data_IF_349529756846
#
_entry.id   IF_349529756846
#
_cell.length_a   1.000
_cell.length_b   1.000
_cell.length_c   1.000
_cell.angle_alpha   90.00
_cell.angle_beta   90.00
_cell.angle_gamma   90.00
#
_symmetry.space_group_name_H-M   'P 1'
#
loop_
_entity.id
_entity.type
_entity.pdbx_description
1 polymer ?
#
# COMPACT_ATOMS: atom_id res chain seq x y z
N UNK A 1 34.81 9.81 14.76
CA UNK A 1 33.65 9.27 15.48
C UNK A 1 32.96 9.60 15.38
N UNK A 2 32.36 11.14 14.72
CA UNK A 2 30.94 12.08 14.46
C UNK A 2 30.02 11.45 13.44
N UNK A 3 31.18 11.01 12.67
CA UNK A 3 30.65 10.75 11.04
C UNK A 3 29.96 9.26 11.10
N UNK A 4 30.54 8.18 11.62
CA UNK A 4 29.89 7.07 11.96
C UNK A 4 28.85 7.23 13.10
N UNK A 5 28.83 7.70 13.84
CA UNK A 5 27.16 8.22 14.68
C UNK A 5 26.38 8.52 13.99
N UNK A 6 26.34 9.32 13.18
CA UNK A 6 25.03 10.27 12.44
C UNK A 6 25.20 9.32 11.18
N UNK A 7 25.68 8.48 10.92
CA UNK A 7 25.20 7.60 9.95
C UNK A 7 24.29 6.76 10.60
N UNK A 8 24.46 6.07 11.72
CA UNK A 8 23.73 5.37 12.82
C UNK A 8 22.27 5.93 12.81
N UNK A 9 22.55 6.85 13.60
CA UNK A 9 21.57 7.54 14.12
C UNK A 9 20.68 7.89 12.76
N UNK A 10 20.74 8.40 11.20
CA UNK A 10 19.84 8.60 10.31
C UNK A 10 19.26 7.22 10.12
N UNK A 11 19.67 5.99 10.10
CA UNK A 11 19.50 4.62 9.51
C UNK A 11 18.29 4.39 10.55
N UNK A 12 18.60 4.47 12.23
CA UNK A 12 17.67 4.28 13.24
C UNK A 12 16.35 5.29 12.52
N UNK A 13 16.35 6.51 12.30
CA UNK A 13 15.27 7.53 11.88
C UNK A 13 15.04 7.07 10.75
N UNK A 14 14.94 6.57 9.69
CA UNK A 14 14.44 6.21 8.51
C UNK A 14 14.08 4.94 9.08
N UNK A 15 14.64 3.79 9.40
CA UNK A 15 13.76 2.49 10.01
C UNK A 15 12.34 2.87 10.71
N UNK A 16 12.45 3.78 11.82
CA UNK A 16 11.24 4.29 11.80
C UNK A 16 9.73 4.84 11.15
N UNK A 17 10.30 5.91 10.22
CA UNK A 17 9.39 6.22 9.49
C UNK A 17 8.72 5.11 8.29
N UNK A 18 10.07 3.93 7.93
CA UNK A 18 9.40 2.76 7.14
C UNK A 18 8.27 2.06 7.91
N UNK A 19 8.49 1.76 8.80
CA UNK A 19 8.33 1.18 10.05
C UNK A 19 6.30 1.98 10.42
N UNK A 20 6.92 2.89 10.33
CA UNK A 20 5.39 3.82 10.43
C UNK A 20 4.51 4.01 8.92
N UNK A 21 5.13 3.76 7.76
CA UNK A 21 4.75 3.70 6.59
C UNK A 21 4.32 2.16 6.27
N UNK A 22 4.59 1.25 6.94
CA UNK A 22 4.26 -0.26 6.95
C UNK A 22 2.89 -0.29 7.41
N UNK A 23 2.80 0.17 8.73
CA UNK A 23 1.57 0.53 9.32
C UNK A 23 0.11 0.93 8.64
N UNK A 24 0.61 2.06 7.81
CA UNK A 24 -0.43 3.25 6.88
C UNK A 24 -0.47 2.48 5.74
N UNK A 25 0.21 2.00 5.12
CA UNK A 25 -0.16 0.87 3.55
C UNK A 25 -1.12 0.23 4.40
N UNK A 26 -0.81 -1.39 5.12
CA UNK A 26 -1.55 -2.04 6.06
C UNK A 26 -3.20 -1.44 6.23
N UNK A 27 -3.16 -0.08 7.00
CA UNK A 27 -4.39 0.47 7.38
C UNK A 27 -5.25 0.39 6.23
N UNK A 28 -4.22 1.30 4.86
CA UNK A 28 -5.27 1.53 3.25
C UNK A 28 -5.47 0.48 2.59
N UNK A 29 -4.51 -0.71 2.67
CA UNK A 29 -5.56 -1.93 2.17
C UNK A 29 -6.29 -2.88 2.93
N UNK A 30 -6.95 -1.99 3.98
CA UNK A 30 -7.92 -2.81 5.06
C UNK A 30 -9.01 -1.78 4.55
N UNK A 31 -8.71 -0.72 4.46
CA UNK A 31 -10.37 0.37 4.33
C UNK A 31 -10.18 0.32 2.84
N UNK A 32 -9.64 0.27 1.78
CA UNK A 32 -9.87 -0.32 0.55
C UNK A 32 -10.52 -1.10 0.46
N UNK A 33 -10.32 -2.75 1.04
CA UNK A 33 -10.75 -3.48 0.97
C UNK A 33 -11.99 -3.98 1.35
N UNK A 34 -12.44 -3.47 2.68
CA UNK A 34 -13.64 -3.07 3.27
C UNK A 34 -14.82 -2.46 2.54
N UNK A 35 -14.22 -1.58 1.74
CA UNK A 35 -15.30 -0.54 0.49
C UNK A 35 -15.27 -1.50 -0.42
N UNK A 36 -14.18 -2.40 -1.14
CA UNK A 36 -14.39 -2.93 -2.29
C UNK A 36 -15.39 -4.34 -1.99
N UNK A 37 -15.31 -4.31 -1.01
CA UNK A 37 -16.47 -6.04 -0.90
C UNK A 37 -18.19 -5.08 -0.48
N UNK A 38 -18.22 -4.61 -1.05
CA UNK A 38 -19.49 -3.49 -0.60
C UNK A 38 -20.12 -4.00 -2.12
N UNK A 39 -21.25 -4.51 -2.75
CA UNK A 39 -21.76 -4.15 -3.59
C UNK A 39 -21.91 -3.08 -4.48
N UNK A 40 -21.47 -2.89 -5.36
CA UNK A 40 -21.34 -1.70 -6.40
C UNK A 40 -20.53 -1.20 -6.44
N UNK A 41 -18.83 -1.33 -6.21
CA UNK A 41 -18.16 -0.96 -5.55
C UNK A 41 -17.23 -1.38 -6.76
N UNK A 42 -16.55 0.07 -7.64
CA UNK A 42 -15.30 0.40 -8.67
C UNK A 42 -14.20 0.22 -8.18
N UNK A 43 -13.36 -0.99 -8.96
CA UNK A 43 -12.07 -0.71 -9.23
C UNK A 43 -11.18 0.39 -9.51
N UNK A 44 -11.72 1.31 -10.38
CA UNK A 44 -10.55 2.47 -10.15
C UNK A 44 -10.88 3.17 -9.00
N UNK A 45 -12.25 3.56 -8.53
CA UNK A 45 -13.10 4.32 -7.30
C UNK A 45 -11.63 3.72 -6.12
N UNK A 46 -11.69 2.57 -5.51
CA UNK A 46 -10.88 2.05 -4.97
C UNK A 46 -9.21 2.18 -4.72
N UNK A 47 -8.81 1.79 -5.97
CA UNK A 47 -7.65 1.96 -6.38
C UNK A 47 -7.26 3.62 -6.18
N UNK A 48 -8.31 4.22 -6.28
CA UNK A 48 -7.74 6.40 -6.53
C UNK A 48 -7.58 6.52 -5.07
N UNK A 49 -8.80 5.84 -4.53
CA UNK A 49 -9.16 6.33 -2.74
C UNK A 49 -7.84 5.70 -2.09
N UNK A 50 -7.44 4.50 -2.43
CA UNK A 50 -6.20 3.85 -1.94
C UNK A 50 -4.50 4.73 -1.83
N UNK A 51 -4.79 5.12 -3.16
CA UNK A 51 -3.68 5.90 -4.02
C UNK A 51 -4.08 7.29 -3.45
N UNK A 52 -4.72 7.91 -3.37
CA UNK A 52 -5.24 9.18 -2.81
C UNK A 52 -4.93 9.19 -0.92
N UNK A 53 -5.22 8.41 -0.28
CA UNK A 53 -4.85 8.54 0.90
C UNK A 53 -3.20 8.27 1.27
N UNK A 54 -2.48 7.42 0.56
CA UNK A 54 -1.38 6.93 0.75
C UNK A 54 -0.87 8.58 0.09
N UNK A 55 -0.83 9.10 -0.82
CA UNK A 55 -0.62 10.44 -1.45
C UNK A 55 -0.33 11.52 0.10
N UNK A 56 -1.57 11.42 0.82
CA UNK A 56 -1.36 11.84 1.37
C UNK A 56 -0.60 11.80 2.70
N UNK A 57 -0.67 10.68 3.04
CA UNK A 57 0.26 9.90 4.52
C UNK A 57 1.78 9.83 4.06
N UNK A 58 2.45 9.18 3.16
CA UNK A 58 3.25 8.37 2.85
C UNK A 58 4.32 8.78 2.13
N UNK A 59 4.45 8.81 0.79
CA UNK A 59 4.76 9.11 -0.23
C UNK A 59 4.85 10.86 -0.75
N UNK A 60 3.55 11.33 -0.68
CA UNK A 60 3.49 12.71 -1.64
C UNK A 60 3.71 11.83 -3.08
N UNK A 61 3.45 11.29 -3.36
CA UNK A 61 4.07 11.04 -4.69
C UNK A 61 2.70 9.96 -5.43
N UNK A 62 1.33 10.38 -6.10
CA UNK A 62 0.73 9.44 -6.44
C UNK A 62 1.11 8.27 -7.79
N UNK A 63 1.83 8.28 -8.15
CA UNK A 63 2.50 7.84 -9.55
C UNK A 63 3.32 6.19 -8.91
N UNK A 64 4.13 6.95 -7.90
CA UNK A 64 4.88 5.48 -7.13
C UNK A 64 4.12 4.32 -6.24
N UNK A 65 2.71 4.38 -6.15
CA UNK A 65 1.66 4.08 -5.38
C UNK A 65 1.13 2.62 -5.99
N UNK A 66 1.19 1.63 -6.33
CA UNK A 66 0.79 0.21 -6.91
C UNK A 66 -0.27 -0.21 -5.93
N UNK A 67 -1.51 -0.05 -6.59
CA UNK A 67 -2.79 -0.84 -5.94
C UNK A 67 -3.30 -1.68 -6.90
N UNK A 68 -2.74 -2.66 -6.44
CA UNK A 68 -3.71 -4.64 -7.14
C UNK A 68 -4.90 -4.77 -6.55
N UNK A 69 -5.63 -4.89 -7.21
CA UNK A 69 -7.10 -5.99 -6.53
C UNK A 69 -6.88 -7.25 -7.73
N UNK A 70 -6.99 -8.01 -6.47
CA UNK A 70 -7.06 -9.42 -6.73
C UNK A 70 -8.36 -10.18 -6.35
N UNK A 71 -9.36 -11.01 -7.13
CA UNK A 71 -10.38 -11.88 -6.61
C UNK A 71 -10.18 -12.77 -7.00
N UNK A 72 -10.74 -13.97 -6.32
CA UNK A 72 -10.21 -15.17 -6.18
C UNK A 72 -11.74 -16.63 -7.22
N UNK A 73 -11.54 -15.53 -8.22
CA UNK A 73 -12.10 -15.68 -9.38
C UNK A 73 -11.87 -15.28 -10.88
N UNK A 74 -11.57 -16.32 -11.86
CA UNK A 74 -10.77 -16.11 -13.08
C UNK A 74 -11.97 -15.24 -13.96
N UNK A 75 -13.12 -15.59 -13.98
CA UNK A 75 -14.40 -14.88 -14.41
C UNK A 75 -14.56 -13.15 -14.21
N UNK A 76 -14.27 -13.31 -13.07
CA UNK A 76 -14.09 -11.78 -11.84
C UNK A 76 -13.00 -10.70 -13.16
N UNK A 77 -12.24 -11.34 -13.91
CA UNK A 77 -11.05 -10.42 -14.14
C UNK A 77 -10.00 -9.36 -13.50
N UNK A 78 -10.07 -9.85 -12.19
CA UNK A 78 -9.59 -8.88 -10.96
C UNK A 78 -10.20 -7.28 -10.95
N UNK A 79 -11.55 -7.40 -11.37
CA UNK A 79 -12.38 -6.30 -11.20
C UNK A 79 -13.47 -6.36 -10.41
N UNK A 80 -13.69 -5.66 -9.82
CA UNK A 80 -15.06 -5.42 -8.80
C UNK A 80 -16.06 -5.20 -9.28
N UNK A 81 -16.31 -5.18 -10.42
CA UNK A 81 -17.66 -4.69 -11.14
C UNK A 81 -18.04 -6.17 -11.54
N UNK A 82 -17.21 -7.21 -11.26
CA UNK A 82 -18.30 -8.25 -12.22
C UNK A 82 -17.96 -9.07 -10.80
N UNK A 83 -17.43 -8.46 -9.29
CA UNK A 83 -17.02 -9.63 -8.43
C UNK A 83 -18.82 -10.00 -7.81
N UNK A 84 -19.17 -11.31 -7.21
CA UNK A 84 -20.05 -11.62 -6.87
C UNK A 84 -19.89 -12.26 -5.52
N UNK A 85 -21.06 -11.90 -4.74
CA UNK A 85 -20.80 -12.35 -3.28
C UNK A 85 -20.65 -13.89 -3.39
N UNK A 86 -19.58 -13.74 -2.08
CA UNK A 86 -18.84 -15.19 -1.68
C UNK A 86 -17.28 -15.11 -2.39
N UNK A 87 -17.26 -14.39 -3.30
CA UNK A 87 -16.02 -14.15 -4.07
C UNK A 87 -14.88 -13.52 -2.74
N UNK A 88 -13.67 -14.02 -3.22
CA UNK A 88 -12.66 -13.19 -2.12
C UNK A 88 -12.00 -12.23 -2.84
N UNK A 89 -12.00 -11.31 -2.31
CA UNK A 89 -11.39 -10.29 -3.02
C UNK A 89 -10.19 -9.70 -1.82
N UNK A 90 -9.06 -9.78 -2.38
CA UNK A 90 -7.61 -9.13 -2.04
C UNK A 90 -7.19 -7.80 -2.87
N UNK A 91 -6.75 -6.95 -1.72
CA UNK A 91 -6.23 -5.66 -2.12
C UNK A 91 -4.91 -6.02 -1.40
N UNK A 92 -3.39 -5.30 -2.39
CA UNK A 92 -2.61 -4.90 -2.50
C UNK A 92 -1.96 -3.68 -2.28
N UNK A 93 -1.20 -2.88 -1.96
CA UNK A 93 -0.94 -1.88 -1.98
C UNK A 93 0.68 -2.03 -1.75
N UNK A 94 1.47 -1.27 -2.97
CA UNK A 94 2.93 -1.35 -3.06
C UNK A 94 3.44 0.06 -3.26
N UNK A 95 4.64 0.15 -2.37
CA UNK A 95 5.33 1.63 -2.64
C UNK A 95 6.88 1.16 -2.51
N UNK A 96 8.28 2.00 -3.78
CA UNK A 96 9.21 1.32 -3.24
C UNK A 96 9.41 2.63 -2.16
N UNK A 97 10.41 2.18 -1.19
CA UNK A 97 11.15 2.52 -0.06
C UNK A 97 11.36 3.61 -0.66
N UNK A 98 12.68 4.13 -1.69
CA UNK A 98 12.90 4.78 -2.45
C UNK A 98 12.12 6.42 -2.35
N UNK A 99 10.76 6.16 -2.24
CA UNK A 99 10.12 7.11 -2.78
C UNK A 99 9.68 7.43 -0.96
N UNK A 100 9.81 6.85 -0.15
CA UNK A 100 9.56 7.37 1.26
C UNK A 100 10.50 7.42 2.36
N UNK A 101 12.08 6.99 1.86
CA UNK A 101 13.18 7.42 2.25
C UNK A 101 13.58 8.69 2.26
N UNK A 102 14.12 9.36 3.02
CA UNK A 102 14.16 10.94 3.18
C UNK A 102 15.77 11.01 2.27
N UNK A 103 16.63 9.72 2.53
CA UNK A 103 17.99 10.11 2.51
C UNK A 103 18.54 9.03 1.58
N UNK A 104 19.49 9.94 0.72
CA UNK A 104 20.00 9.44 -0.91
C UNK A 104 20.71 8.29 -0.54
N UNK A 105 21.07 7.97 0.41
CA UNK A 105 21.85 6.43 0.72
C UNK A 105 21.45 5.30 1.96
N UNK A 106 19.97 5.27 1.77
CA UNK A 106 19.24 4.72 2.71
C UNK A 106 19.47 3.13 2.20
N UNK A 107 20.04 2.30 3.48
CA UNK A 107 20.09 1.02 3.40
C UNK A 107 18.63 0.50 3.06
N UNK A 108 17.53 1.22 2.82
CA UNK A 108 16.03 0.41 2.36
C UNK A 108 15.57 0.82 0.79
N UNK A 109 16.70 1.54 0.15
CA UNK A 109 16.38 2.70 -1.03
C UNK A 109 15.78 1.13 -2.43
N UNK A 110 16.19 -0.26 -2.21
CA UNK A 110 16.24 -1.14 -2.72
C UNK A 110 14.69 -2.39 -2.03
N UNK A 111 14.13 -1.44 -1.67
CA UNK A 111 12.93 -2.64 -0.96
C UNK A 111 11.74 -1.93 -1.42
N UNK A 112 10.67 -2.73 -1.80
CA UNK A 112 9.35 -2.44 -2.04
C UNK A 112 8.50 -2.86 -0.63
N UNK A 113 7.79 -1.78 -0.31
CA UNK A 113 6.91 -2.09 0.91
C UNK A 113 5.60 -2.29 0.50
N UNK A 114 4.85 -3.18 0.90
CA UNK A 114 3.75 -3.88 0.93
C UNK A 114 2.90 -4.19 2.02
N UNK A 115 1.76 -3.76 1.76
CA UNK A 115 0.53 -3.75 2.59
C UNK A 115 -0.42 -4.66 1.74
N UNK A 116 -0.93 -5.29 2.61
CA UNK A 116 -2.19 -6.65 2.11
C UNK A 116 -3.52 -6.59 2.78
N UNK A 117 -4.54 -7.00 2.27
CA UNK A 117 -5.61 -7.11 3.43
C UNK A 117 -6.49 -7.96 2.32
N UNK A 118 -7.58 -9.46 2.61
CA UNK A 118 -8.26 -9.97 2.24
C UNK A 118 -9.37 -10.01 2.81
N UNK A 119 -10.91 -10.03 2.28
CA UNK A 119 -11.70 -9.84 2.82
C UNK A 119 -12.93 -10.82 1.97
N UNK A 120 -13.85 -11.37 2.00
CA UNK A 120 -15.05 -11.93 1.49
C UNK A 120 -16.11 -10.90 0.65
N UNK A 121 -16.61 -10.99 -0.29
CA UNK A 121 -17.22 -10.43 -1.22
C UNK A 121 -19.11 -10.41 -0.48
N UNK A 122 -19.55 -9.11 -0.02
CA UNK A 122 -20.80 -9.83 0.45
C UNK A 122 -21.92 -9.36 0.04
#
# INVERSE_FOLDING_TARGET
MLPLFLLIVFEIIEFGIIMSAQQLMTTSACDACRRAVVNGSNTRGIRDSAREFLATNVTHNKESIEVDVLIDRDEAENELENAIPGDIVTIEVRIPASKICSLPFSAFASYTLRGVCTMVHE
#
